data_IF_142261185996
#
_entry.id   IF_142261185996
#
_cell.length_a   1.000
_cell.length_b   1.000
_cell.length_c   1.000
_cell.angle_alpha   90.00
_cell.angle_beta   90.00
_cell.angle_gamma   90.00
#
_symmetry.space_group_name_H-M   'P 1'
#
loop_
_entity.id
_entity.type
_entity.pdbx_description
1 polymer ?
#
# COMPACT_ATOMS: atom_id res chain seq x y z
N UNK A 1 -57.09 44.28 51.60
CA UNK A 1 -55.92 44.16 51.29
C UNK A 1 -55.55 42.83 50.32
N UNK A 2 -54.69 43.36 49.13
CA UNK A 2 -54.29 42.60 48.01
C UNK A 2 -55.65 42.63 46.97
N UNK A 3 -55.88 43.32 46.14
CA UNK A 3 -55.57 42.77 44.62
C UNK A 3 -55.59 41.79 43.57
N UNK A 4 -57.17 42.16 43.27
CA UNK A 4 -57.03 41.52 42.06
C UNK A 4 -55.96 43.17 40.69
N UNK A 5 -55.36 43.10 39.56
CA UNK A 5 -56.08 42.49 38.88
C UNK A 5 -55.70 41.54 36.99
N UNK A 6 -56.33 41.48 35.96
CA UNK A 6 -56.40 41.98 34.95
C UNK A 6 -55.30 40.74 34.11
N UNK A 7 -55.72 39.69 33.17
CA UNK A 7 -54.86 39.54 31.97
C UNK A 7 -54.97 41.01 30.89
N UNK A 8 -53.28 41.39 31.00
CA UNK A 8 -53.44 42.38 29.87
C UNK A 8 -51.88 41.53 29.14
N UNK A 9 -52.80 41.53 27.51
CA UNK A 9 -52.08 42.02 26.70
C UNK A 9 -50.79 42.57 26.54
N UNK A 10 -49.86 41.76 25.56
CA UNK A 10 -48.56 42.48 25.26
C UNK A 10 -48.87 42.06 23.77
N UNK A 11 -49.26 43.20 23.48
CA UNK A 11 -49.44 43.65 21.87
C UNK A 11 -48.06 43.95 20.87
N UNK A 12 -48.58 43.05 20.22
CA UNK A 12 -47.14 42.53 19.21
C UNK A 12 -47.32 43.92 18.61
N UNK A 13 -46.76 44.88 18.58
CA UNK A 13 -46.59 45.95 17.53
C UNK A 13 -44.86 45.45 16.57
N UNK A 14 -45.17 44.05 15.83
CA UNK A 14 -44.75 44.07 14.68
C UNK A 14 -45.05 45.30 13.53
N UNK A 15 -44.23 46.36 13.75
CA UNK A 15 -44.03 46.85 12.76
C UNK A 15 -43.27 46.46 11.56
N UNK A 16 -44.71 46.08 11.02
CA UNK A 16 -44.45 45.22 9.08
C UNK A 16 -44.11 46.23 8.83
N UNK A 17 -42.82 47.10 8.02
CA UNK A 17 -42.33 47.42 6.96
C UNK A 17 -41.19 47.95 6.49
N UNK A 18 -40.55 46.53 6.93
CA UNK A 18 -38.87 46.69 6.70
C UNK A 18 -38.76 45.62 5.50
N UNK A 19 -39.25 45.31 4.57
CA UNK A 19 -38.71 44.15 3.58
C UNK A 19 -37.16 43.89 3.79
N UNK A 20 -37.20 42.49 4.06
CA UNK A 20 -35.67 41.65 4.49
C UNK A 20 -34.46 42.28 3.87
N UNK A 21 -33.85 43.51 4.23
CA UNK A 21 -32.50 44.28 3.66
C UNK A 21 -32.26 42.74 2.81
N UNK A 22 -31.82 43.15 2.00
CA UNK A 22 -30.67 41.96 0.92
C UNK A 22 -29.42 42.10 1.09
N UNK A 23 -28.77 41.30 2.45
CA UNK A 23 -27.13 41.81 2.73
C UNK A 23 -27.10 41.50 1.26
N UNK A 24 -26.08 42.37 1.12
CA UNK A 24 -25.02 42.67 0.26
C UNK A 24 -24.01 41.35 -0.29
N UNK A 25 -23.90 41.14 -1.10
CA UNK A 25 -22.54 39.73 -1.28
C UNK A 25 -21.46 39.80 0.10
N UNK A 26 -21.03 40.88 0.11
CA UNK A 26 -20.01 41.13 1.17
C UNK A 26 -21.04 41.23 2.91
N UNK A 27 -21.77 41.45 3.44
CA UNK A 27 -22.31 41.31 4.70
C UNK A 27 -22.86 39.69 4.59
N UNK A 28 -23.34 39.02 3.29
CA UNK A 28 -23.55 37.59 4.08
C UNK A 28 -22.28 37.14 4.11
N UNK A 29 -21.16 37.12 3.31
CA UNK A 29 -19.80 36.56 3.30
C UNK A 29 -19.36 36.94 5.01
N UNK A 30 -19.52 37.84 5.44
CA UNK A 30 -19.22 38.68 6.88
C UNK A 30 -19.86 37.48 8.05
N UNK A 31 -21.23 37.40 7.68
CA UNK A 31 -22.06 36.77 8.40
C UNK A 31 -22.06 34.80 8.73
N UNK A 32 -21.81 34.40 7.47
CA UNK A 32 -21.00 32.92 7.39
C UNK A 32 -19.59 33.00 7.36
N UNK A 33 -18.39 34.42 7.94
CA UNK A 33 -17.34 33.96 7.87
C UNK A 33 -17.15 32.73 9.29
N UNK A 34 -16.18 31.92 9.44
CA UNK A 34 -15.76 31.20 10.71
C UNK A 34 -15.15 32.28 11.31
N UNK A 35 -15.75 32.63 12.59
CA UNK A 35 -15.02 33.35 13.36
C UNK A 35 -14.17 32.40 13.80
N UNK A 36 -12.82 32.21 14.24
CA UNK A 36 -11.84 31.56 14.71
C UNK A 36 -11.24 32.43 16.21
N UNK A 37 -11.14 31.25 17.01
CA UNK A 37 -10.97 32.17 18.40
C UNK A 37 -9.18 32.75 18.85
N UNK A 38 -9.39 33.74 19.54
CA UNK A 38 -8.26 34.07 19.46
C UNK A 38 -7.14 32.95 20.13
N UNK A 39 -5.64 32.98 20.07
CA UNK A 39 -5.08 34.05 19.07
C UNK A 39 -4.88 33.47 17.43
N UNK A 40 -5.43 32.51 16.91
CA UNK A 40 -5.26 31.73 16.05
C UNK A 40 -6.00 32.88 14.91
N UNK A 41 -7.22 33.56 15.16
CA UNK A 41 -7.65 34.50 13.84
C UNK A 41 -6.52 35.68 14.14
N UNK A 42 -5.79 36.42 14.78
CA UNK A 42 -5.20 37.08 14.24
C UNK A 42 -3.78 36.86 13.81
N UNK A 43 -3.39 35.64 14.05
CA UNK A 43 -2.25 34.75 13.94
C UNK A 43 -2.45 35.04 12.17
N UNK A 44 -3.46 33.86 11.48
CA UNK A 44 -4.22 34.00 10.23
C UNK A 44 -3.87 35.19 9.31
N UNK A 45 -4.84 36.28 10.52
CA UNK A 45 -4.79 37.87 9.15
C UNK A 45 -3.52 38.22 9.19
N UNK A 46 -2.25 38.14 10.41
CA UNK A 46 -1.07 38.37 9.77
C UNK A 46 -0.01 37.84 8.94
N UNK A 47 -0.15 36.36 8.86
CA UNK A 47 0.51 35.56 8.30
C UNK A 47 -0.15 35.67 6.66
N UNK A 48 -1.07 35.76 6.39
CA UNK A 48 -2.04 36.36 5.23
C UNK A 48 -1.54 37.27 5.02
N UNK A 49 -1.86 38.42 5.60
CA UNK A 49 -0.97 39.87 5.38
C UNK A 49 0.38 39.86 4.24
N UNK A 50 1.19 39.16 5.27
CA UNK A 50 2.48 39.35 5.12
C UNK A 50 2.55 38.24 3.73
N UNK A 51 2.09 37.04 3.50
CA UNK A 51 2.22 36.31 2.42
C UNK A 51 1.51 37.23 0.89
N UNK A 52 0.33 37.51 0.53
CA UNK A 52 -0.03 38.34 0.15
C UNK A 52 0.45 40.12 -0.21
N UNK A 53 0.96 40.64 0.51
CA UNK A 53 1.66 42.28 -0.20
C UNK A 53 3.31 42.04 0.17
N UNK A 54 3.97 40.72 0.67
CA UNK A 54 5.02 41.26 0.69
C UNK A 54 5.44 40.70 -1.31
N UNK A 55 6.27 41.06 -2.03
CA UNK A 55 6.70 40.96 -3.13
C UNK A 55 7.96 40.35 -3.27
N UNK A 56 8.90 40.80 -2.51
CA UNK A 56 10.20 40.05 -2.40
C UNK A 56 10.05 38.39 -1.95
N UNK A 57 10.17 37.56 -2.79
CA UNK A 57 10.02 35.94 -2.38
C UNK A 57 11.25 35.69 -0.84
N UNK A 58 12.00 36.09 -1.11
CA UNK A 58 13.09 36.07 -0.07
C UNK A 58 12.73 36.74 0.98
N UNK A 59 12.56 37.76 1.24
CA UNK A 59 12.25 38.99 2.21
C UNK A 59 10.79 37.96 2.98
N UNK A 60 10.00 37.32 2.23
CA UNK A 60 8.82 36.78 2.60
C UNK A 60 8.45 35.77 2.63
N UNK A 61 9.68 35.03 3.11
CA UNK A 61 10.04 33.46 3.10
C UNK A 61 10.35 33.92 4.72
N UNK A 62 11.49 34.63 4.71
CA UNK A 62 12.19 35.25 6.49
C UNK A 62 11.24 35.78 6.85
N UNK A 63 10.23 36.47 7.01
CA UNK A 63 9.09 37.24 7.65
C UNK A 63 8.23 35.83 8.39
N UNK A 64 7.54 35.06 7.16
CA UNK A 64 6.93 34.12 7.56
C UNK A 64 7.62 32.93 8.11
N UNK A 65 8.96 32.64 7.89
CA UNK A 65 9.45 31.56 9.08
C UNK A 65 9.80 32.13 10.17
N UNK A 66 10.29 33.33 10.21
CA UNK A 66 10.33 34.16 11.73
C UNK A 66 8.81 34.47 12.98
N UNK A 67 7.99 34.88 11.84
CA UNK A 67 6.68 34.81 12.62
C UNK A 67 6.22 33.30 13.31
N UNK A 68 6.52 32.33 12.11
CA UNK A 68 5.99 30.99 12.65
C UNK A 68 6.64 29.82 13.74
N UNK A 69 8.11 30.32 13.50
CA UNK A 69 8.92 30.06 14.54
C UNK A 69 8.33 31.06 16.27
N UNK A 70 8.56 32.00 15.80
CA UNK A 70 7.86 32.89 17.68
C UNK A 70 6.34 32.45 18.02
N UNK A 71 5.40 31.56 16.80
CA UNK A 71 4.27 31.38 16.98
C UNK A 71 4.95 29.88 18.22
N UNK A 72 5.43 28.77 17.54
CA UNK A 72 6.04 27.63 17.78
C UNK A 72 6.45 27.63 19.05
N UNK A 73 7.73 28.53 19.21
CA UNK A 73 7.98 28.61 20.68
C UNK A 73 7.04 28.83 22.02
N UNK A 74 6.21 29.67 21.66
CA UNK A 74 5.50 30.59 22.47
C UNK A 74 4.20 29.66 23.03
N UNK A 75 3.84 28.97 21.81
CA UNK A 75 2.25 27.66 22.32
C UNK A 75 2.77 26.76 22.99
N UNK A 76 1.67 26.19 23.95
CA UNK A 76 2.00 25.34 24.11
C UNK A 76 1.61 23.85 23.78
N UNK A 77 1.36 24.38 23.00
CA UNK A 77 1.40 22.55 22.12
C UNK A 77 1.77 22.95 20.29
N UNK A 78 2.74 23.17 20.18
CA UNK A 78 3.10 23.79 18.43
C UNK A 78 2.32 22.80 17.29
N UNK A 79 2.18 21.41 17.61
CA UNK A 79 1.92 20.75 16.74
C UNK A 79 0.44 21.02 16.56
N UNK A 80 -0.83 21.01 17.41
CA UNK A 80 -1.95 21.25 17.32
C UNK A 80 -1.82 23.42 16.33
N UNK A 81 -0.77 24.09 16.87
CA UNK A 81 -0.60 25.62 16.12
C UNK A 81 -0.44 25.22 14.95
N UNK A 82 0.25 24.47 14.72
CA UNK A 82 0.61 24.00 13.29
C UNK A 82 -0.64 23.71 12.61
N UNK A 83 -1.36 22.64 12.92
CA UNK A 83 -2.22 22.43 11.96
C UNK A 83 -3.83 22.76 12.19
N UNK A 84 -4.02 23.69 13.35
CA UNK A 84 -4.63 24.51 12.99
C UNK A 84 -4.62 25.82 11.98
N UNK A 85 -3.54 26.10 12.10
CA UNK A 85 -3.10 27.55 11.11
C UNK A 85 -2.93 26.74 9.47
N UNK A 86 -2.75 25.85 9.26
CA UNK A 86 -2.96 25.20 8.07
C UNK A 86 -4.18 25.00 7.96
N UNK A 87 -5.51 24.11 8.67
CA UNK A 87 -6.33 24.09 8.31
C UNK A 87 -7.24 25.32 8.28
N UNK A 88 -6.98 26.36 8.47
CA UNK A 88 -7.51 27.43 8.22
C UNK A 88 -7.17 28.52 7.20
N UNK A 89 -5.81 28.13 6.90
CA UNK A 89 -5.36 28.88 5.61
C UNK A 89 -5.91 28.79 4.53
N UNK A 90 -6.13 30.25 3.78
CA UNK A 90 -6.84 30.57 2.45
C UNK A 90 -6.71 29.68 1.41
N UNK A 91 -5.73 29.15 0.89
CA UNK A 91 -4.87 28.16 -0.28
C UNK A 91 -5.09 26.76 0.17
N UNK A 92 -5.88 26.43 1.71
CA UNK A 92 -5.59 24.77 2.26
C UNK A 92 -5.89 23.58 1.08
N UNK A 93 -6.79 24.06 0.44
CA UNK A 93 -7.17 23.18 -0.76
C UNK A 93 -5.90 22.99 -1.91
N UNK A 94 -5.03 23.79 -1.93
CA UNK A 94 -4.19 24.08 -2.87
C UNK A 94 -2.44 23.16 -2.55
N UNK A 95 -2.11 22.21 -3.25
CA UNK A 95 -1.60 21.35 -2.98
C UNK A 95 0.46 22.01 -4.05
N UNK A 96 0.33 23.04 -3.74
CA UNK A 96 1.18 23.76 -4.06
C UNK A 96 2.20 24.49 -3.25
N UNK A 97 4.00 23.90 -3.72
CA UNK A 97 4.50 23.79 -2.13
C UNK A 97 4.76 25.07 -1.73
N UNK A 98 4.78 26.37 -2.59
CA UNK A 98 4.53 27.69 -2.29
C UNK A 98 3.38 28.11 -1.70
N UNK A 99 2.84 27.66 -1.61
CA UNK A 99 1.08 28.07 -0.95
C UNK A 99 1.73 28.59 0.85
N UNK A 100 0.45 29.15 1.26
CA UNK A 100 0.64 29.20 2.64
C UNK A 100 0.26 28.36 3.69
N UNK A 101 -0.41 27.53 3.21
CA UNK A 101 -0.77 26.19 4.08
C UNK A 101 0.56 25.15 4.23
N UNK A 102 1.41 25.03 2.71
CA UNK A 102 2.35 24.51 2.28
C UNK A 102 3.78 25.07 3.47
N UNK A 103 3.83 26.10 3.34
CA UNK A 103 4.94 26.61 3.86
C UNK A 103 4.44 26.80 5.69
N UNK A 104 3.03 26.83 6.38
CA UNK A 104 3.35 26.12 7.08
C UNK A 104 3.86 25.05 7.91
N UNK A 105 3.48 24.12 6.90
CA UNK A 105 3.95 22.51 7.65
C UNK A 105 5.70 22.34 7.62
N UNK A 106 6.16 22.85 6.07
CA UNK A 106 7.66 22.98 5.91
C UNK A 106 7.90 23.25 7.48
N UNK A 107 7.64 24.95 7.51
CA UNK A 107 8.40 25.98 8.10
C UNK A 107 8.51 24.63 9.77
N UNK A 108 7.02 24.34 9.87
CA UNK A 108 7.13 23.47 11.50
C UNK A 108 7.95 22.48 10.83
N UNK A 109 8.31 21.57 9.99
CA UNK A 109 9.18 20.95 10.28
C UNK A 109 10.55 20.90 10.21
N UNK A 110 10.90 22.00 9.63
CA UNK A 110 12.18 23.23 9.70
C UNK A 110 12.85 23.13 11.41
N UNK A 111 11.48 23.55 11.77
CA UNK A 111 11.77 24.20 13.17
C UNK A 111 11.95 22.86 13.97
N UNK A 112 11.04 22.15 14.00
CA UNK A 112 11.29 20.44 14.66
C UNK A 112 12.54 19.90 14.41
N UNK A 113 13.69 20.13 13.13
CA UNK A 113 14.98 19.98 13.17
C UNK A 113 15.99 20.50 13.73
N UNK A 114 15.55 22.08 14.09
CA UNK A 114 16.69 22.44 14.55
C UNK A 114 16.34 22.00 16.63
N UNK A 115 15.96 21.72 16.79
CA UNK A 115 15.35 21.67 18.19
C UNK A 115 16.26 20.17 18.87
N UNK A 116 17.09 20.10 19.89
CA UNK A 116 17.67 19.59 20.48
C UNK A 116 16.46 18.54 21.55
N UNK A 117 15.45 19.03 22.34
CA UNK A 117 14.20 18.62 22.86
C UNK A 117 13.47 18.02 21.97
N UNK A 118 13.15 17.51 20.72
CA UNK A 118 12.20 17.23 19.69
C UNK A 118 11.47 15.81 20.73
N UNK A 119 12.12 14.82 21.01
CA UNK A 119 11.10 13.69 21.40
C UNK A 119 10.64 14.54 22.64
N UNK A 120 10.82 15.20 23.52
CA UNK A 120 10.32 15.24 24.74
C UNK A 120 9.07 15.97 24.46
N UNK A 121 9.69 17.18 23.65
CA UNK A 121 8.24 18.00 22.84
C UNK A 121 7.26 16.87 22.04
N UNK A 122 7.89 15.95 21.37
CA UNK A 122 6.84 14.88 21.12
C UNK A 122 5.88 14.34 22.26
N UNK A 123 6.46 13.69 23.11
CA UNK A 123 5.59 12.96 24.14
C UNK A 123 4.82 14.02 24.68
N UNK A 124 5.24 15.07 25.13
CA UNK A 124 4.52 16.08 26.02
C UNK A 124 2.92 16.36 25.10
N UNK A 125 3.21 16.45 23.81
CA UNK A 125 2.04 17.14 22.77
C UNK A 125 1.62 17.06 22.05
N UNK A 126 1.61 15.59 21.54
CA UNK A 126 1.34 14.44 20.58
C UNK A 126 0.26 13.54 21.40
N UNK A 127 -1.03 13.60 21.34
CA UNK A 127 -1.76 12.02 21.72
C UNK A 127 -2.28 11.85 20.36
N UNK A 128 -2.80 10.43 20.61
CA UNK A 128 -3.11 9.55 19.43
C UNK A 128 -4.31 10.38 18.50
N UNK A 129 -5.38 11.04 19.64
CA UNK A 129 -5.96 11.57 19.04
C UNK A 129 -6.06 12.84 17.99
N UNK A 130 -4.69 13.94 18.33
CA UNK A 130 -3.95 14.86 17.75
C UNK A 130 -3.36 14.13 16.26
N UNK A 131 -2.67 13.05 16.61
CA UNK A 131 -2.42 12.06 15.31
C UNK A 131 -3.42 11.73 14.36
N UNK A 132 -4.77 11.23 14.86
CA UNK A 132 -5.68 10.78 13.87
C UNK A 132 -5.96 12.55 13.56
N UNK A 133 -6.68 13.47 14.07
CA UNK A 133 -6.47 14.58 13.39
C UNK A 133 -5.76 15.41 11.90
N UNK A 134 -4.33 15.31 12.37
CA UNK A 134 -3.15 15.49 11.55
C UNK A 134 -3.57 14.51 10.28
N UNK A 135 -3.62 13.09 10.11
CA UNK A 135 -4.21 12.27 9.08
C UNK A 135 -5.47 12.53 8.54
N UNK A 136 -6.29 13.23 8.98
CA UNK A 136 -7.85 13.66 8.89
C UNK A 136 -7.58 14.74 7.71
N UNK A 137 -6.45 16.12 8.48
CA UNK A 137 -6.14 17.10 7.67
C UNK A 137 -4.81 16.91 6.33
N UNK A 138 -4.56 15.60 6.57
CA UNK A 138 -3.42 15.74 5.86
C UNK A 138 -4.07 15.33 4.56
N UNK A 139 -5.19 14.56 4.40
CA UNK A 139 -6.07 13.98 3.80
C UNK A 139 -7.44 14.18 3.24
N UNK A 140 -7.95 15.46 3.65
CA UNK A 140 -9.29 16.12 3.81
C UNK A 140 -9.40 16.54 2.06
N UNK A 141 -8.33 17.28 1.78
CA UNK A 141 -8.29 17.71 0.64
C UNK A 141 -7.80 17.62 -0.85
N UNK A 142 -6.40 17.38 -0.39
CA UNK A 142 -5.21 16.72 -1.02
C UNK A 142 -4.35 15.74 -0.20
N UNK A 143 -3.26 14.60 -1.10
CA UNK A 143 -2.39 14.10 -0.07
C UNK A 143 -1.03 14.45 0.02
N UNK A 144 -0.84 15.85 -0.85
CA UNK A 144 0.34 15.82 -1.36
C UNK A 144 1.41 16.43 0.31
N UNK A 145 0.95 16.44 1.34
CA UNK A 145 1.70 16.80 2.02
C UNK A 145 1.56 15.41 2.89
N UNK A 146 1.14 14.39 2.69
CA UNK A 146 1.19 13.42 3.36
C UNK A 146 1.96 12.39 4.50
N UNK A 147 3.34 12.82 3.35
CA UNK A 147 4.48 12.42 3.63
C UNK A 147 5.12 13.24 4.94
N UNK A 148 4.71 14.54 4.87
CA UNK A 148 5.49 15.24 5.77
C UNK A 148 5.02 15.45 7.10
N UNK A 149 3.45 15.02 7.22
CA UNK A 149 2.56 14.54 8.11
C UNK A 149 2.77 13.56 8.98
N UNK A 150 3.01 12.44 8.32
CA UNK A 150 3.59 11.52 8.27
C UNK A 150 4.83 11.35 9.34
N UNK A 151 5.68 11.78 8.38
CA UNK A 151 7.50 12.50 9.29
C UNK A 151 7.12 13.25 10.80
N UNK A 152 5.83 13.91 10.61
CA UNK A 152 5.90 14.67 11.91
C UNK A 152 5.50 14.39 12.99
N UNK A 153 3.99 13.81 12.31
CA UNK A 153 3.56 13.08 13.71
C UNK A 153 3.81 11.63 14.20
N UNK A 154 4.55 11.04 13.48
CA UNK A 154 4.90 9.56 13.92
C UNK A 154 3.68 8.62 13.05
N UNK A 155 3.13 8.89 12.36
CA UNK A 155 2.02 8.19 12.13
C UNK A 155 1.89 6.78 11.33
N UNK A 156 3.04 6.20 11.09
CA UNK A 156 3.90 4.94 11.28
C UNK A 156 3.25 4.35 12.31
N UNK A 157 2.63 4.13 13.51
CA UNK A 157 2.00 4.01 14.94
C UNK A 157 1.42 2.30 13.97
N UNK A 158 1.63 1.25 14.69
CA UNK A 158 0.57 0.05 14.63
C UNK A 158 -0.91 0.45 15.18
N UNK A 159 -0.86 1.21 15.85
CA UNK A 159 -2.28 1.15 16.48
C UNK A 159 -3.30 2.00 15.65
N UNK A 160 -2.48 3.43 15.23
CA UNK A 160 -3.31 3.67 14.16
C UNK A 160 -4.01 3.26 12.60
N UNK A 161 -3.45 2.22 12.57
CA UNK A 161 -3.39 1.26 10.91
C UNK A 161 -4.37 0.93 10.95
N UNK A 162 -5.43 0.75 12.16
CA UNK A 162 -7.04 0.23 11.81
C UNK A 162 -7.58 1.61 11.49
N UNK A 163 -7.55 2.40 12.25
CA UNK A 163 -8.35 4.23 12.01
C UNK A 163 -7.74 4.44 10.16
N UNK A 164 -6.78 4.67 9.77
CA UNK A 164 -5.98 4.84 8.33
C UNK A 164 -6.98 4.00 7.19
N UNK A 165 -6.96 2.51 7.84
CA UNK A 165 -7.36 1.56 6.90
C UNK A 165 -8.93 1.71 6.64
N UNK A 166 -9.59 2.11 8.11
CA UNK A 166 -11.05 2.72 7.98
C UNK A 166 -11.42 4.16 6.87
N UNK A 167 -10.65 5.10 6.94
CA UNK A 167 -10.38 6.46 6.29
C UNK A 167 -10.04 5.90 4.66
N UNK A 168 -8.94 5.07 4.37
CA UNK A 168 -8.86 4.51 3.23
C UNK A 168 -10.02 4.07 2.51
N UNK A 169 -11.03 2.82 3.31
CA UNK A 169 -12.13 2.53 2.60
C UNK A 169 -13.27 3.75 2.42
N UNK A 170 -13.41 4.10 3.60
CA UNK A 170 -14.28 5.69 3.23
C UNK A 170 -14.05 6.54 2.12
N UNK A 171 -12.63 6.49 1.71
CA UNK A 171 -12.42 7.15 0.40
C UNK A 171 -12.37 6.71 -0.91
N UNK A 172 -12.12 5.24 -0.79
CA UNK A 172 -12.81 4.82 -2.31
C UNK A 172 -14.24 4.35 -1.73
N UNK A 173 -14.94 4.44 -1.00
CA UNK A 173 -16.58 4.46 -1.22
C UNK A 173 -16.97 5.74 -1.98
N UNK A 174 -16.00 6.81 -1.90
CA UNK A 174 -16.24 8.26 -2.25
C UNK A 174 -15.69 8.67 -3.73
N UNK A 175 -15.08 7.53 -4.18
CA UNK A 175 -14.79 7.33 -5.22
C UNK A 175 -13.19 8.38 -5.42
N UNK A 176 -12.27 8.60 -4.43
CA UNK A 176 -11.29 9.48 -4.11
C UNK A 176 -9.74 8.60 -4.46
N UNK A 177 -9.91 7.83 -5.47
CA UNK A 177 -8.81 6.38 -5.88
C UNK A 177 -7.70 6.94 -5.89
N UNK A 178 -7.38 7.98 -6.67
CA UNK A 178 -5.52 8.68 -6.38
C UNK A 178 -5.76 8.85 -5.15
N UNK A 179 -6.26 10.07 -3.98
CA UNK A 179 -6.19 10.46 -2.70
C UNK A 179 -5.63 8.82 -1.78
N UNK A 180 -6.57 7.87 -2.07
CA UNK A 180 -6.96 6.41 -1.21
C UNK A 180 -5.21 5.98 -1.78
N UNK A 181 -5.04 5.69 -2.77
CA UNK A 181 -3.80 5.20 -3.69
C UNK A 181 -2.25 5.58 -2.87
N UNK A 182 -2.28 6.93 -3.02
CA UNK A 182 -1.53 7.80 -2.69
C UNK A 182 -1.28 7.73 -0.94
N UNK A 183 -2.64 7.17 -0.14
CA UNK A 183 -2.37 6.84 1.48
C UNK A 183 -1.88 5.38 1.06
N UNK A 184 -1.80 4.30 0.35
CA UNK A 184 -2.01 2.82 0.72
C UNK A 184 -0.03 3.29 0.07
N UNK A 185 0.36 3.85 -0.79
CA UNK A 185 1.83 3.94 -0.90
C UNK A 185 2.78 4.35 0.27
N UNK A 186 2.20 5.41 0.82
CA UNK A 186 2.64 5.73 1.45
C UNK A 186 2.63 5.03 2.82
N UNK A 187 1.79 4.59 3.59
CA UNK A 187 1.98 3.64 4.31
C UNK A 187 2.24 2.28 3.79
N UNK A 188 2.60 1.79 2.85
CA UNK A 188 3.06 0.57 2.26
C UNK A 188 1.79 -0.36 2.60
N UNK A 189 0.58 -0.19 2.39
CA UNK A 189 -0.48 -1.16 2.67
C UNK A 189 -1.24 -1.62 1.20
N UNK A 190 0.12 -2.49 0.60
CA UNK A 190 0.02 -2.44 -0.78
C UNK A 190 -0.68 -4.19 -0.98
N UNK A 191 -1.27 -4.59 -1.29
CA UNK A 191 -2.16 -5.86 -1.13
C UNK A 191 -3.69 -5.98 -1.26
N UNK A 192 -4.77 -6.25 -0.52
CA UNK A 192 -5.95 -6.62 -0.42
C UNK A 192 -6.62 -5.03 -0.56
N UNK A 193 -6.15 -3.90 -0.54
CA UNK A 193 -6.83 -2.60 -0.51
C UNK A 193 -6.87 -2.25 -1.93
N UNK A 194 -5.68 -2.71 -2.43
CA UNK A 194 -5.34 -2.05 -3.95
C UNK A 194 -6.21 -2.98 -5.54
N UNK A 195 -6.62 -4.95 -4.45
CA UNK A 195 -7.39 -5.42 -4.99
C UNK A 195 -9.00 -4.95 -5.01
N UNK A 196 -9.02 -4.09 -3.82
CA UNK A 196 -10.60 -3.88 -3.41
C UNK A 196 -11.02 -2.46 -4.44
N UNK A 197 -9.60 -1.56 -4.92
CA UNK A 197 -10.14 -0.70 -5.55
C UNK A 197 -10.36 -0.71 -6.80
N UNK A 198 -9.71 -1.75 -7.55
CA UNK A 198 -9.61 -2.35 -9.16
C UNK A 198 -10.87 -3.33 -9.23
N UNK A 199 -11.47 -3.66 -8.19
CA UNK A 199 -12.93 -4.54 -8.15
C UNK A 199 -13.93 -3.40 -8.26
N UNK A 200 -13.56 -2.38 -7.66
CA UNK A 200 -14.86 -0.76 -7.41
C UNK A 200 -14.41 -0.42 -8.87
N UNK A 201 -13.35 -0.29 -9.44
CA UNK A 201 -13.15 0.61 -10.90
C UNK A 201 -13.86 -0.26 -12.02
N UNK A 202 -13.47 -1.74 -11.93
CA UNK A 202 -13.64 -2.42 -13.09
C UNK A 202 -15.52 -2.37 -13.26
N UNK A 203 -16.05 -2.49 -11.76
CA UNK A 203 -17.49 -2.96 -11.38
C UNK A 203 -18.43 -1.54 -12.14
N UNK A 204 -17.80 -0.33 -11.61
CA UNK A 204 -18.55 1.01 -12.37
C UNK A 204 -18.29 1.31 -13.42
N UNK A 205 -17.04 1.27 -14.04
CA UNK A 205 -16.29 0.99 -15.84
C UNK A 205 -17.03 -0.37 -16.51
N UNK A 206 -18.31 -1.41 -16.00
CA UNK A 206 -18.95 -2.83 -16.76
C UNK A 206 -18.20 -3.27 -16.81
N UNK A 207 -16.59 -3.35 -16.53
CA UNK A 207 -15.80 -3.85 -17.02
C UNK A 207 -15.65 -5.14 -16.57
N UNK A 208 -15.40 -6.59 -16.91
CA UNK A 208 -15.08 -7.56 -16.22
C UNK A 208 -13.54 -7.66 -15.99
N UNK A 209 -13.85 -7.48 -14.36
CA UNK A 209 -12.81 -7.90 -13.90
C UNK A 209 -11.85 -8.32 -14.02
N UNK A 210 -11.79 -10.07 -14.17
CA UNK A 210 -10.58 -10.70 -14.93
C UNK A 210 -9.67 -9.69 -16.35
N UNK A 211 -10.57 -8.98 -17.21
CA UNK A 211 -9.90 -8.55 -17.94
C UNK A 211 -9.24 -7.38 -17.67
N UNK A 212 -9.47 -6.56 -16.39
CA UNK A 212 -8.73 -5.32 -16.03
C UNK A 212 -7.24 -5.88 -15.11
N UNK A 213 -7.57 -6.65 -14.28
CA UNK A 213 -6.03 -7.30 -13.79
C UNK A 213 -6.22 -8.86 -13.52
N UNK A 214 -5.81 -9.48 -14.68
CA UNK A 214 -5.58 -10.76 -15.22
C UNK A 214 -5.20 -11.82 -14.46
N UNK A 215 -3.64 -10.98 -13.66
CA UNK A 215 -2.77 -11.27 -12.48
C UNK A 215 -2.83 -11.52 -11.22
N UNK A 216 -4.03 -10.68 -10.68
CA UNK A 216 -4.06 -10.31 -9.36
C UNK A 216 -5.39 -11.53 -9.51
N UNK A 217 -6.05 -11.73 -10.32
CA UNK A 217 -7.45 -12.74 -10.05
C UNK A 217 -6.87 -14.17 -10.31
N UNK A 218 -5.37 -14.51 -11.14
CA UNK A 218 -4.45 -15.44 -11.23
C UNK A 218 -4.10 -15.74 -9.63
N UNK A 219 -3.39 -15.09 -9.24
CA UNK A 219 -3.02 -15.49 -8.00
C UNK A 219 -3.96 -15.68 -6.79
N UNK A 220 -5.26 -15.07 -7.09
CA UNK A 220 -6.03 -15.41 -6.14
C UNK A 220 -6.65 -17.10 -6.44
N UNK A 221 -6.55 -16.67 -7.68
CA UNK A 221 -7.41 -18.62 -8.13
C UNK A 221 -6.24 -19.33 -7.92
N UNK A 222 -5.15 -19.14 -8.09
CA UNK A 222 -3.77 -19.59 -7.70
C UNK A 222 -3.80 -20.03 -5.82
N UNK A 223 -4.04 -19.08 -5.43
CA UNK A 223 -4.53 -18.98 -3.88
C UNK A 223 -5.33 -19.90 -3.56
N UNK A 224 -6.37 -20.06 -4.15
CA UNK A 224 -7.59 -20.59 -3.93
C UNK A 224 -7.68 -22.19 -4.29
N UNK A 225 -6.87 -22.57 -5.28
CA UNK A 225 -6.33 -23.28 -5.70
C UNK A 225 -5.58 -24.20 -4.62
N UNK A 226 -4.11 -23.33 -4.07
CA UNK A 226 -3.35 -23.64 -3.23
C UNK A 226 -3.65 -23.96 -2.40
N UNK A 227 -4.47 -23.64 -1.44
CA UNK A 227 -5.97 -23.72 -0.68
C UNK A 227 -6.48 -24.62 -0.68
N UNK A 228 -7.14 -24.86 -1.88
CA UNK A 228 -8.31 -26.08 -2.55
C UNK A 228 -7.19 -27.38 -2.44
N UNK A 229 -5.99 -27.37 -3.14
CA UNK A 229 -4.98 -28.23 -3.15
C UNK A 229 -3.94 -28.79 -2.58
N UNK A 230 -3.68 -27.71 -1.06
CA UNK A 230 -3.19 -27.62 -0.11
C UNK A 230 -4.01 -28.60 0.88
N UNK A 231 -4.34 -29.73 1.01
CA UNK A 231 -4.32 -31.32 2.04
C UNK A 231 -3.64 -30.77 2.55
N UNK A 232 -3.44 -30.62 4.17
CA UNK A 232 -2.21 -30.54 5.01
C UNK A 232 -1.75 -31.81 4.85
N UNK A 233 -2.19 -33.24 4.21
CA UNK A 233 -1.52 -34.36 3.96
C UNK A 233 -0.73 -33.92 2.88
N UNK A 234 -0.43 -33.28 2.31
CA UNK A 234 0.14 -32.92 0.66
C UNK A 234 1.44 -32.49 1.28
N UNK A 235 1.09 -30.78 2.73
CA UNK A 235 2.26 -30.57 2.95
C UNK A 235 3.09 -31.34 3.86
N UNK A 236 2.86 -32.89 4.66
CA UNK A 236 3.02 -33.59 5.34
C UNK A 236 4.27 -34.63 4.60
N UNK A 237 3.47 -34.64 3.38
CA UNK A 237 4.57 -35.51 2.66
C UNK A 237 5.70 -34.59 2.26
N UNK A 238 5.70 -33.43 1.84
CA UNK A 238 7.01 -32.69 1.44
C UNK A 238 7.56 -32.97 2.66
N UNK A 239 7.15 -32.63 4.47
CA UNK A 239 7.93 -32.78 5.43
C UNK A 239 8.66 -33.84 5.90
N UNK A 240 8.05 -35.02 5.77
CA UNK A 240 8.89 -36.16 5.16
C UNK A 240 9.79 -36.47 4.45
N UNK A 241 9.61 -35.95 3.23
CA UNK A 241 10.51 -36.33 2.01
C UNK A 241 11.62 -35.46 2.09
N UNK A 242 11.43 -34.44 2.94
CA UNK A 242 12.84 -33.34 2.59
C UNK A 242 13.46 -33.59 4.41
N UNK A 243 12.81 -34.19 4.82
CA UNK A 243 13.16 -34.27 6.37
C UNK A 243 12.71 -33.00 6.89
N UNK A 244 12.52 -32.28 7.09
CA UNK A 244 11.98 -30.84 7.97
C UNK A 244 11.86 -31.36 9.39
N UNK A 245 12.79 -30.40 10.20
CA UNK A 245 12.70 -30.47 11.65
C UNK A 245 11.56 -29.62 11.99
N UNK A 246 10.59 -30.47 13.05
CA UNK A 246 9.56 -29.54 13.49
C UNK A 246 9.83 -28.31 13.72
N UNK A 247 11.09 -28.01 14.24
CA UNK A 247 11.15 -26.42 14.86
C UNK A 247 11.27 -25.34 13.84
N UNK A 248 11.01 -25.88 12.36
CA UNK A 248 11.55 -24.93 11.04
C UNK A 248 9.58 -25.20 9.98
N UNK A 249 8.71 -25.98 10.72
CA UNK A 249 7.38 -26.09 10.36
C UNK A 249 6.57 -24.47 10.71
N UNK A 250 5.48 -24.79 9.76
CA UNK A 250 4.62 -23.54 9.90
C UNK A 250 3.08 -23.72 11.26
N UNK A 251 3.40 -23.13 12.33
CA UNK A 251 2.45 -24.02 13.35
C UNK A 251 1.04 -24.11 12.93
N UNK A 252 0.59 -24.02 12.13
CA UNK A 252 -1.12 -24.64 11.47
C UNK A 252 -0.38 -25.97 11.28
N UNK A 253 0.81 -26.26 10.15
CA UNK A 253 0.92 -27.83 10.13
C UNK A 253 1.68 -28.33 11.30
N UNK A 254 2.23 -27.57 12.19
CA UNK A 254 2.48 -28.13 13.88
C UNK A 254 1.58 -28.62 14.20
N UNK A 255 0.20 -28.06 14.26
CA UNK A 255 -0.89 -27.96 15.02
C UNK A 255 -1.78 -28.89 14.20
N UNK A 256 -2.07 -29.05 13.00
CA UNK A 256 -2.33 -30.33 12.13
C UNK A 256 -1.77 -32.03 12.27
N UNK A 257 -0.71 -31.91 12.43
CA UNK A 257 0.83 -33.14 12.80
C UNK A 257 0.18 -33.94 14.07
N UNK A 258 0.05 -32.80 15.12
CA UNK A 258 -0.30 -32.76 16.17
C UNK A 258 -1.25 -33.67 16.86
N UNK A 259 -2.17 -32.97 16.00
CA UNK A 259 -3.66 -33.50 15.77
C UNK A 259 -4.26 -34.27 15.55
N UNK A 260 -3.53 -34.72 14.44
CA UNK A 260 -3.65 -35.93 13.36
C UNK A 260 -2.89 -37.31 13.70
N UNK A 261 -2.54 -38.25 14.40
CA UNK A 261 -1.88 -39.62 14.68
C UNK A 261 -2.02 -40.28 13.30
N UNK A 262 -0.53 -40.97 13.24
CA UNK A 262 -0.30 -41.45 12.09
C UNK A 262 -0.51 -41.08 10.46
N UNK A 263 -0.66 -39.27 10.52
CA UNK A 263 -0.53 -39.14 9.46
C UNK A 263 0.97 -38.93 8.89
N UNK A 264 2.43 -38.88 9.68
CA UNK A 264 3.52 -38.64 9.49
C UNK A 264 3.38 -40.49 8.43
N UNK A 265 2.97 -41.15 9.46
CA UNK A 265 3.59 -42.74 8.89
C UNK A 265 2.88 -42.88 7.43
N UNK A 266 1.37 -42.13 7.75
CA UNK A 266 0.55 -42.05 6.05
C UNK A 266 1.13 -41.66 5.18
N UNK A 267 1.83 -40.59 5.39
CA UNK A 267 2.99 -39.83 4.19
C UNK A 267 3.82 -40.52 3.92
N UNK A 268 4.56 -40.86 4.76
CA UNK A 268 5.47 -42.09 4.36
C UNK A 268 5.52 -43.38 3.18
N UNK A 269 4.62 -44.07 3.78
CA UNK A 269 3.62 -44.86 3.04
C UNK A 269 3.44 -44.54 1.68
N UNK A 270 3.10 -43.35 1.55
CA UNK A 270 2.23 -42.59 -0.14
C UNK A 270 3.59 -42.54 -0.58
N UNK A 271 4.61 -41.47 0.18
CA UNK A 271 6.13 -41.70 -0.61
C UNK A 271 6.13 -42.97 -1.43
N UNK A 272 6.64 -43.48 -0.53
CA UNK A 272 7.34 -45.09 -1.06
C UNK A 272 6.13 -46.08 -2.04
N UNK A 273 5.00 -45.61 -2.01
CA UNK A 273 4.21 -46.07 -3.10
C UNK A 273 4.52 -45.28 -4.37
N UNK A 274 4.66 -44.07 -4.38
CA UNK A 274 4.89 -43.16 -5.53
C UNK A 274 6.44 -43.29 -6.16
N UNK A 275 7.38 -43.57 -4.76
CA UNK A 275 8.50 -44.18 -5.75
C UNK A 275 8.80 -45.20 -6.22
N UNK A 276 7.76 -46.38 -5.77
CA UNK A 276 7.81 -47.91 -6.39
C UNK A 276 7.51 -47.58 -7.65
N UNK A 277 6.16 -46.92 -7.68
CA UNK A 277 5.62 -46.41 -9.08
C UNK A 277 6.46 -46.05 -10.24
N UNK A 278 7.10 -45.10 -9.31
CA UNK A 278 8.42 -44.37 -10.50
C UNK A 278 9.89 -45.72 -11.06
N UNK A 279 9.73 -46.57 -10.06
CA UNK A 279 10.59 -47.50 -10.12
C UNK A 279 10.27 -48.68 -11.41
N UNK A 280 8.79 -48.79 -11.19
CA UNK A 280 8.24 -50.00 -12.21
C UNK A 280 8.04 -48.90 -13.90
N UNK A 281 7.69 -47.98 -13.64
CA UNK A 281 7.88 -47.17 -15.30
C UNK A 281 9.55 -47.25 -15.17
N UNK A 282 9.93 -48.42 -15.79
CA UNK A 282 11.31 -48.56 -16.34
C UNK A 282 11.86 -47.36 -17.40
N UNK A 283 12.98 -46.54 -17.25
CA UNK A 283 13.59 -46.08 -17.71
C UNK A 283 12.80 -45.96 -19.82
N UNK A 284 12.62 -47.11 -19.87
CA UNK A 284 11.80 -47.04 -21.13
C UNK A 284 10.80 -45.73 -21.58
N UNK A 285 11.26 -45.03 -22.53
CA UNK A 285 10.73 -44.15 -23.34
C UNK A 285 9.78 -43.40 -23.24
N UNK A 286 9.65 -42.32 -22.02
CA UNK A 286 8.17 -42.30 -21.37
C UNK A 286 7.53 -41.35 -22.60
N UNK A 287 6.77 -42.32 -22.98
CA UNK A 287 5.46 -41.36 -24.41
C UNK A 287 3.97 -40.61 -23.72
N UNK A 288 4.05 -39.63 -23.90
CA UNK A 288 2.95 -38.74 -23.69
C UNK A 288 1.62 -39.63 -24.11
N UNK A 289 1.75 -39.88 -25.70
CA UNK A 289 1.21 -40.51 -25.95
C UNK A 289 1.75 -41.97 -27.09
N UNK A 290 1.02 -42.95 -27.86
CA UNK A 290 1.70 -43.74 -28.95
C UNK A 290 2.61 -43.18 -29.86
N UNK A 291 3.73 -43.21 -29.83
CA UNK A 291 4.78 -42.63 -30.78
C UNK A 291 5.13 -40.89 -30.89
N UNK A 292 4.72 -40.73 -29.80
CA UNK A 292 5.05 -39.33 -29.31
C UNK A 292 5.70 -39.06 -27.54
N UNK A 293 6.98 -39.39 -27.95
CA UNK A 293 8.08 -39.49 -26.84
C UNK A 293 8.35 -38.55 -26.04
N UNK A 294 8.39 -38.25 -24.56
CA UNK A 294 8.43 -36.96 -23.80
C UNK A 294 10.18 -37.45 -23.97
N UNK A 295 10.62 -35.96 -24.80
CA UNK A 295 12.02 -36.00 -24.87
C UNK A 295 12.50 -34.64 -23.94
N UNK A 296 13.57 -34.94 -23.21
CA UNK A 296 14.14 -34.36 -22.18
C UNK A 296 15.32 -33.51 -22.92
N UNK A 297 15.44 -32.23 -22.61
CA UNK A 297 16.04 -31.78 -23.68
C UNK A 297 17.22 -31.08 -22.51
N UNK A 298 18.15 -31.23 -22.21
CA UNK A 298 19.35 -30.72 -21.52
C UNK A 298 20.63 -30.10 -22.16
N UNK A 299 21.05 -30.36 -23.54
CA UNK A 299 21.82 -29.99 -24.24
C UNK A 299 21.79 -28.86 -25.13
N UNK A 300 22.94 -27.94 -25.54
CA UNK A 300 22.05 -26.74 -26.25
C UNK A 300 22.77 -27.63 -27.81
N UNK A 301 23.11 -29.18 -28.27
CA UNK A 301 22.62 -29.73 -29.86
C UNK A 301 21.46 -30.18 -29.64
N UNK A 302 20.54 -30.69 -28.25
CA UNK A 302 19.13 -30.82 -28.32
C UNK A 302 18.68 -29.85 -28.67
N UNK A 303 18.89 -28.53 -27.83
CA UNK A 303 18.33 -27.92 -28.30
C UNK A 303 17.72 -27.14 -29.81
N UNK A 304 18.96 -26.72 -30.24
CA UNK A 304 19.27 -27.01 -31.95
C UNK A 304 18.60 -27.82 -32.82
N UNK A 305 18.35 -29.30 -32.45
CA UNK A 305 17.70 -30.08 -33.09
C UNK A 305 16.18 -30.01 -32.68
N UNK A 306 15.44 -29.67 -31.44
CA UNK A 306 14.09 -29.08 -31.46
C UNK A 306 13.41 -27.86 -31.98
N UNK A 307 14.66 -27.06 -32.23
CA UNK A 307 14.60 -25.77 -32.75
C UNK A 307 14.23 -25.91 -34.54
N UNK A 308 14.56 -26.82 -34.71
CA UNK A 308 14.87 -27.00 -36.42
C UNK A 308 13.18 -27.77 -36.35
N UNK A 309 13.18 -29.05 -35.49
CA UNK A 309 11.43 -29.15 -35.70
C UNK A 309 10.68 -28.33 -35.59
N UNK A 310 10.58 -27.39 -34.70
CA UNK A 310 9.46 -27.09 -34.22
C UNK A 310 9.36 -25.82 -35.46
N UNK A 311 10.40 -25.47 -36.38
CA UNK A 311 10.26 -24.06 -37.69
C UNK A 311 9.02 -24.56 -38.25
N UNK A 312 8.99 -25.45 -38.77
CA UNK A 312 7.54 -26.17 -39.94
C UNK A 312 6.55 -26.07 -39.27
N UNK A 313 6.30 -26.34 -37.44
CA UNK A 313 5.21 -26.48 -37.00
C UNK A 313 4.24 -25.09 -36.82
N UNK A 314 2.73 -24.97 -37.21
CA UNK A 314 2.30 -24.63 -37.06
C UNK A 314 1.84 -24.07 -35.69
N UNK A 315 1.50 -25.01 -34.88
CA UNK A 315 0.73 -24.98 -33.72
C UNK A 315 1.37 -25.50 -32.68
N UNK A 316 2.44 -24.31 -31.36
CA UNK A 316 3.08 -25.10 -29.98
C UNK A 316 2.17 -25.01 -28.83
N UNK A 317 1.77 -26.25 -28.33
CA UNK A 317 1.69 -25.61 -27.10
C UNK A 317 2.65 -25.81 -26.51
N UNK A 318 2.53 -24.49 -25.11
CA UNK A 318 3.56 -24.01 -24.40
C UNK A 318 3.08 -24.57 -23.04
N UNK A 319 3.55 -25.35 -21.44
CA UNK A 319 3.40 -25.68 -20.55
C UNK A 319 4.97 -25.01 -19.95
N UNK A 320 4.70 -24.60 -18.50
CA UNK A 320 5.79 -24.72 -17.78
C UNK A 320 5.39 -24.88 -16.38
N UNK A 321 6.32 -26.24 -15.88
CA UNK A 321 6.48 -26.00 -14.45
C UNK A 321 7.60 -25.53 -13.69
N UNK A 322 6.83 -24.76 -13.00
CA UNK A 322 7.59 -24.14 -11.74
C UNK A 322 7.88 -24.40 -10.41
N UNK A 323 9.18 -24.89 -10.26
CA UNK A 323 9.08 -25.47 -8.89
C UNK A 323 9.57 -24.24 -8.07
N UNK A 324 9.09 -23.73 -6.85
CA UNK A 324 9.22 -23.25 -6.17
C UNK A 324 10.38 -23.07 -5.65
N UNK A 325 11.39 -22.18 -5.42
CA UNK A 325 12.81 -21.86 -5.07
C UNK A 325 12.88 -22.44 -3.73
N UNK A 326 12.33 -22.11 -2.72
CA UNK A 326 11.54 -22.32 -0.76
C UNK A 326 12.19 -23.58 -0.64
N UNK A 327 12.78 -24.54 -1.89
CA UNK A 327 12.95 -25.71 -0.76
C UNK A 327 14.72 -26.31 -1.19
N UNK A 328 15.62 -25.75 -2.02
CA UNK A 328 17.25 -25.82 -2.15
C UNK A 328 17.61 -25.34 -0.52
N UNK A 329 17.52 -26.38 0.04
CA UNK A 329 18.58 -26.15 1.07
C UNK A 329 20.27 -25.28 0.79
N UNK A 330 20.45 -24.64 1.43
CA UNK A 330 21.67 -24.20 0.91
C UNK A 330 23.33 -24.90 1.43
N UNK A 331 23.31 -26.01 0.76
CA UNK A 331 24.68 -26.70 0.30
C UNK A 331 25.81 -26.28 0.49
N UNK A 332 26.56 -26.06 2.17
CA UNK A 332 27.77 -25.10 2.20
C UNK A 332 28.84 -25.67 1.51
N UNK A 333 29.23 -24.85 1.32
CA UNK A 333 31.23 -24.69 -0.16
C UNK A 333 31.87 -25.31 0.96
N UNK A 334 32.52 -26.73 0.18
CA UNK A 334 33.28 -27.61 0.70
C UNK A 334 33.72 -28.83 0.32
N UNK A 335 34.00 -28.62 -0.91
CA UNK A 335 35.50 -29.38 -1.29
C UNK A 335 35.91 -29.11 -2.75
N UNK A 336 37.39 -28.95 -3.06
CA UNK A 336 37.89 -29.16 -4.25
C UNK A 336 38.19 -30.15 -4.81
N UNK A 337 38.03 -30.67 -5.69
CA UNK A 337 38.47 -31.42 -6.72
C UNK A 337 37.98 -31.79 -7.71
N UNK A 338 39.42 -31.12 -8.53
CA UNK A 338 39.32 -30.49 -10.42
C UNK A 338 39.22 -31.96 -11.20
N UNK A 339 37.97 -32.21 -12.13
CA UNK A 339 37.68 -33.16 -13.21
C UNK A 339 37.02 -32.49 -14.23
N UNK A 340 38.13 -32.53 -15.59
CA UNK A 340 37.71 -31.54 -16.60
C UNK A 340 36.58 -32.02 -17.57
N UNK A 341 35.91 -32.96 -16.78
CA UNK A 341 34.65 -33.58 -18.02
C UNK A 341 33.51 -32.59 -17.20
N UNK A 342 33.51 -31.97 -16.12
CA UNK A 342 32.22 -31.43 -15.82
C UNK A 342 31.00 -30.46 -16.80
N UNK A 343 30.07 -31.38 -17.53
CA UNK A 343 29.18 -30.72 -18.27
C UNK A 343 28.24 -29.64 -17.52
N UNK A 344 28.98 -28.38 -17.75
CA UNK A 344 27.91 -27.31 -16.77
C UNK A 344 26.41 -27.33 -17.60
N UNK A 345 25.94 -27.97 -15.92
CA UNK A 345 24.43 -27.96 -16.20
C UNK A 345 23.95 -26.42 -16.11
N UNK A 346 23.95 -25.81 -17.75
CA UNK A 346 23.19 -24.71 -18.12
C UNK A 346 22.07 -24.43 -17.79
N UNK A 347 21.46 -23.89 -16.82
CA UNK A 347 19.81 -23.26 -16.20
C UNK A 347 19.85 -22.00 -17.50
N UNK A 348 18.60 -22.71 -18.50
CA UNK A 348 18.17 -21.44 -19.29
C UNK A 348 17.29 -20.67 -18.95
N UNK A 349 17.21 -19.13 -18.76
CA UNK A 349 16.05 -18.68 -18.64
C UNK A 349 15.00 -18.24 -19.27
N UNK A 350 13.48 -18.06 -19.90
CA UNK A 350 12.70 -18.51 -20.66
C UNK A 350 13.24 -16.77 -21.84
N UNK A 351 13.76 -15.94 -21.45
CA UNK A 351 14.29 -14.79 -22.09
C UNK A 351 15.07 -14.95 -23.12
N UNK A 352 16.14 -16.03 -22.75
CA UNK A 352 17.28 -16.50 -23.52
C UNK A 352 16.79 -16.84 -24.71
N UNK A 353 15.70 -17.81 -24.16
CA UNK A 353 15.09 -18.97 -25.61
C UNK A 353 14.27 -17.97 -26.38
N UNK A 354 13.14 -17.11 -25.84
CA UNK A 354 12.55 -16.52 -27.05
C UNK A 354 13.21 -15.49 -28.13
N UNK A 355 14.25 -14.75 -27.60
CA UNK A 355 15.17 -13.62 -27.71
C UNK A 355 16.16 -15.01 -28.95
N UNK A 356 16.60 -15.51 -29.16
CA UNK A 356 16.99 -16.36 -29.99
C UNK A 356 16.18 -17.55 -30.93
N UNK A 357 15.10 -17.90 -30.62
CA UNK A 357 14.22 -18.45 -31.44
C UNK A 357 13.30 -17.50 -32.23
N UNK A 358 12.86 -16.46 -31.97
CA UNK A 358 11.66 -15.50 -32.38
C UNK A 358 12.22 -14.59 -32.68
N UNK A 359 13.30 -14.17 -32.33
CA UNK A 359 14.14 -12.39 -32.67
C UNK A 359 13.38 -11.80 -31.84
N UNK A 360 12.78 -11.65 -31.03
CA UNK A 360 11.93 -10.89 -29.84
C UNK A 360 12.52 -10.67 -28.91
N UNK A 361 12.85 -9.78 -28.07
CA UNK A 361 13.55 -9.45 -27.06
C UNK A 361 12.39 -9.88 -25.90
N UNK A 362 12.10 -10.52 -25.33
CA UNK A 362 10.87 -10.00 -23.91
C UNK A 362 11.86 -9.09 -22.82
N UNK A 363 10.56 -7.51 -23.29
CA UNK A 363 10.50 -7.11 -22.56
C UNK A 363 11.18 -7.13 -20.56
N UNK A 364 12.40 -6.89 -20.25
CA UNK A 364 12.82 -7.05 -19.05
C UNK A 364 12.32 -6.14 -17.69
N UNK A 365 11.32 -5.32 -18.27
CA UNK A 365 10.47 -4.61 -16.98
C UNK A 365 9.61 -5.55 -16.60
N UNK A 366 8.93 -6.20 -16.77
CA UNK A 366 8.05 -7.00 -16.06
C UNK A 366 9.11 -8.18 -15.52
N UNK A 367 9.83 -8.42 -15.04
CA UNK A 367 10.60 -9.33 -14.40
C UNK A 367 11.60 -9.25 -13.13
N UNK A 368 11.51 -7.55 -13.09
CA UNK A 368 12.49 -6.48 -12.61
C UNK A 368 12.03 -6.53 -10.85
N UNK A 369 11.78 -7.85 -9.84
CA UNK A 369 11.86 -7.31 -8.27
C UNK A 369 12.51 -6.40 -7.74
N UNK A 370 11.93 -5.83 -7.89
CA UNK A 370 12.36 -4.17 -6.68
C UNK A 370 13.56 -4.44 -6.56
N UNK A 371 14.76 -3.75 -6.03
CA UNK A 371 15.55 -2.76 -5.11
C UNK A 371 14.76 -1.85 -4.69
#
# INVERSE_FOLDING_TARGET
MDDTPSTDTISSTVTADEAPRKLTKAEKKALYRPAHAEPLETRRKVLKDVYLNEKNETLREELLTSILFSIFELDGNPYDSMLQLHKISPDYASNKPKSLAGIIVMTFHKWLLKRDDDVELFDRCITQELQMEAFRIATAKHTGYLKLFKEIFCLSDTELLSFIKEKIDSMIDRHMFKEAMDVVEEFGLHGKTIEKMIYKLANELALPVESVAPNLFRARKEGDLRFKAQSSEDAVRWVVYCNIPDARLPRRLQEYINNTPGVLYEAELNIRRLEARALDVGDDDTELMPGYPIIMITTWKQLGALTNKLKDETHIGIDSEWKPQCLVSCVSEGDQGSDPDNAQLVHFKLSDLSEKLLGVKLDKSEQVNSE
#
